data_IF_052251176394
#
_entry.id   IF_052251176394
#
_cell.length_a   1.000
_cell.length_b   1.000
_cell.length_c   1.000
_cell.angle_alpha   90.00
_cell.angle_beta   90.00
_cell.angle_gamma   90.00
#
_symmetry.space_group_name_H-M   'P 1'
#
loop_
_entity.id
_entity.type
_entity.pdbx_description
1 polymer ?
#
# COMPACT_ATOMS: atom_id res chain seq x y z
N UNK A 1 1.54 -7.17 16.98
CA UNK A 1 2.83 -7.71 15.39
C UNK A 1 2.50 -6.16 14.35
N UNK A 2 3.26 -5.39 14.24
CA UNK A 2 3.51 -4.22 12.80
C UNK A 2 3.17 -5.16 11.70
N UNK A 3 1.85 -4.00 11.09
CA UNK A 3 1.94 -4.23 9.82
C UNK A 3 1.88 -2.78 9.15
N UNK A 4 2.40 -3.25 7.45
CA UNK A 4 2.59 -2.04 6.86
C UNK A 4 1.35 -1.92 5.62
N UNK A 5 0.81 -0.88 5.55
CA UNK A 5 -0.10 -0.95 4.22
C UNK A 5 0.60 -0.51 2.67
N UNK A 6 0.04 -1.07 1.77
CA UNK A 6 0.56 -0.71 0.46
C UNK A 6 -0.15 0.03 -0.13
N UNK A 7 0.33 1.01 -0.48
CA UNK A 7 -0.50 2.13 -1.62
C UNK A 7 -0.27 1.83 -3.33
N UNK A 8 -0.88 1.31 -3.98
CA UNK A 8 -0.79 1.67 -5.06
C UNK A 8 -1.86 1.99 -6.35
N UNK A 9 -1.50 2.11 -7.45
CA UNK A 9 -3.10 2.05 -8.44
C UNK A 9 -3.24 0.78 -9.59
N UNK A 10 -3.87 1.05 -10.51
CA UNK A 10 -4.23 0.10 -11.63
C UNK A 10 -3.26 -0.24 -12.58
N UNK A 11 -1.97 0.60 -12.60
CA UNK A 11 -0.91 0.06 -13.56
C UNK A 11 -0.07 -0.69 -13.21
N UNK A 12 0.17 -1.53 -14.48
CA UNK A 12 1.49 -2.24 -14.34
C UNK A 12 2.62 -2.16 -12.84
N UNK A 13 2.92 -1.26 -13.04
CA UNK A 13 4.15 -0.59 -12.52
C UNK A 13 4.35 -0.79 -10.90
N UNK A 14 2.89 0.34 -11.08
CA UNK A 14 2.81 0.40 -8.94
C UNK A 14 2.39 -1.25 -8.95
N UNK A 15 1.70 -1.87 -9.09
CA UNK A 15 1.27 -3.47 -9.05
C UNK A 15 2.63 -4.86 -9.29
N UNK A 16 3.46 -4.10 -9.43
CA UNK A 16 4.85 -4.76 -9.23
C UNK A 16 5.73 -4.19 -8.23
N UNK A 17 5.37 -2.67 -8.54
CA UNK A 17 6.08 -2.93 -6.79
C UNK A 17 5.01 -3.15 -5.46
N UNK A 18 4.04 -3.02 -5.42
CA UNK A 18 3.02 -4.05 -4.70
C UNK A 18 3.58 -5.06 -4.13
N UNK A 19 3.62 -6.30 -5.65
CA UNK A 19 4.41 -7.56 -5.28
C UNK A 19 5.13 -7.79 -4.76
N UNK A 20 6.44 -7.02 -5.14
CA UNK A 20 8.03 -7.13 -4.58
C UNK A 20 7.34 -6.89 -2.65
N UNK A 21 6.58 -5.81 -2.51
CA UNK A 21 6.67 -5.45 -0.92
C UNK A 21 6.06 -7.01 -0.66
N UNK A 22 5.33 -7.38 -0.79
CA UNK A 22 4.55 -8.39 -0.62
C UNK A 22 4.84 -9.46 -0.19
N UNK A 23 6.16 -9.60 -1.22
CA UNK A 23 6.90 -11.05 -1.14
C UNK A 23 8.20 -11.03 -0.39
N UNK A 24 8.92 -9.24 -0.05
CA UNK A 24 9.76 -9.22 0.68
C UNK A 24 8.58 -9.42 2.25
N UNK A 25 7.63 -9.11 2.50
CA UNK A 25 6.82 -9.61 3.98
C UNK A 25 7.05 -10.85 4.00
N UNK A 26 6.72 -11.65 2.99
CA UNK A 26 6.55 -13.01 3.16
C UNK A 26 7.96 -13.91 3.66
N UNK A 27 8.97 -13.35 2.96
CA UNK A 27 10.29 -13.80 2.85
C UNK A 27 10.77 -13.37 4.48
N UNK A 28 10.60 -12.32 4.73
CA UNK A 28 10.76 -12.09 6.33
C UNK A 28 10.06 -12.71 7.18
N UNK A 29 8.76 -12.82 6.69
CA UNK A 29 7.72 -14.28 7.50
C UNK A 29 8.44 -15.41 8.16
N UNK A 30 8.83 -16.45 6.87
CA UNK A 30 9.77 -17.17 6.76
C UNK A 30 10.93 -17.23 7.38
N UNK A 31 11.72 -15.99 7.69
CA UNK A 31 13.03 -15.80 8.34
C UNK A 31 12.94 -15.74 9.99
N UNK A 32 11.26 -15.64 10.14
CA UNK A 32 11.14 -15.85 11.93
C UNK A 32 10.82 -14.18 12.35
N UNK A 33 10.40 -13.53 11.21
CA UNK A 33 10.04 -11.97 11.55
C UNK A 33 8.31 -11.74 11.48
N UNK A 34 8.23 -11.07 12.01
CA UNK A 34 6.98 -10.37 12.98
C UNK A 34 6.35 -8.97 11.80
N UNK A 35 6.28 -9.16 11.25
CA UNK A 35 5.81 -8.10 10.18
C UNK A 35 4.90 -9.04 9.07
N UNK A 36 3.27 -7.89 8.94
CA UNK A 36 2.43 -8.91 7.75
C UNK A 36 1.76 -7.13 6.97
N UNK A 37 1.52 -7.75 5.80
CA UNK A 37 0.58 -6.32 4.86
C UNK A 37 -0.72 -6.62 5.94
N UNK A 38 -1.46 -5.74 6.24
CA UNK A 38 -2.74 -5.33 6.58
C UNK A 38 -3.66 -4.78 5.60
N UNK A 39 -3.44 -4.43 4.52
CA UNK A 39 -4.04 -4.22 2.98
C UNK A 39 -3.16 -3.37 1.88
N UNK A 40 -4.01 -3.28 1.05
CA UNK A 40 -3.77 -2.52 -0.51
C UNK A 40 -4.73 -1.26 0.01
N UNK A 41 -4.81 -0.15 -0.75
CA UNK A 41 -5.46 0.97 -0.64
C UNK A 41 -5.05 1.23 -2.56
N UNK A 42 -6.29 1.37 -3.11
CA UNK A 42 -5.80 1.73 -4.33
C UNK A 42 -6.16 3.20 -4.16
N UNK A 43 -4.83 3.77 -4.81
CA UNK A 43 -5.15 5.40 -5.42
C UNK A 43 -4.95 5.66 -6.83
N UNK A 44 -5.68 6.63 -6.58
CA UNK A 44 -6.20 6.95 -8.40
C UNK A 44 -7.25 5.87 -9.23
N UNK A 45 -8.15 5.38 -8.41
CA UNK A 45 -9.00 3.94 -9.00
C UNK A 45 -9.76 4.72 -10.10
N UNK A 46 -9.41 4.22 -11.43
CA UNK A 46 -10.28 4.35 -12.69
C UNK A 46 -11.12 3.08 -12.69
N UNK A 47 -11.34 2.32 -11.71
CA UNK A 47 -12.25 1.36 -11.80
C UNK A 47 -11.58 0.09 -12.72
N UNK A 48 -10.79 0.55 -13.27
CA UNK A 48 -10.55 -0.77 -14.15
C UNK A 48 -10.04 -2.04 -13.58
N UNK A 49 -9.98 -2.52 -12.18
CA UNK A 49 -10.28 -3.81 -11.30
C UNK A 49 -8.71 -4.44 -11.18
N UNK A 50 -7.55 -4.00 -11.92
CA UNK A 50 -6.63 -4.72 -11.82
C UNK A 50 -5.66 -4.43 -10.28
N UNK A 51 -6.21 -4.19 -9.49
CA UNK A 51 -5.56 -3.34 -7.86
C UNK A 51 -6.52 -4.64 -7.21
N UNK A 52 -8.22 -4.83 -7.69
CA UNK A 52 -8.90 -5.64 -6.23
C UNK A 52 -8.43 -7.18 -7.27
N UNK A 53 -7.98 -7.73 -8.45
CA UNK A 53 -7.43 -8.78 -8.75
C UNK A 53 -6.08 -9.22 -7.92
N UNK A 54 -5.17 -8.21 -8.00
CA UNK A 54 -4.32 -8.50 -7.47
C UNK A 54 -4.12 -8.73 -6.04
N UNK A 55 -5.04 -7.83 -5.43
CA UNK A 55 -5.29 -8.28 -3.94
C UNK A 55 -5.46 -9.20 -3.28
N UNK A 56 -6.65 -9.86 -4.59
CA UNK A 56 -7.30 -11.44 -4.23
C UNK A 56 -6.07 -12.27 -4.36
N UNK A 57 -5.11 -12.20 -5.27
CA UNK A 57 -4.14 -12.76 -5.96
C UNK A 57 -3.13 -13.05 -4.53
N UNK A 58 -3.04 -12.29 -4.49
CA UNK A 58 -1.60 -12.48 -3.05
C UNK A 58 -2.35 -12.71 -1.93
N UNK A 59 -3.79 -12.13 -1.56
CA UNK A 59 -4.56 -12.69 -0.39
C UNK A 59 -4.69 -11.39 0.53
N UNK A 60 -4.39 -10.65 0.04
CA UNK A 60 -4.55 -9.01 1.24
C UNK A 60 -6.00 -8.30 1.00
N UNK A 61 -6.37 -7.57 2.02
CA UNK A 61 -7.36 -6.97 2.03
C UNK A 61 -7.16 -5.53 1.12
N UNK A 62 -8.53 -5.26 0.53
CA UNK A 62 -8.38 -3.86 -0.28
C UNK A 62 -8.99 -3.37 1.10
N UNK A 63 -8.50 -2.01 1.56
CA UNK A 63 -8.81 -1.17 2.51
C UNK A 63 -9.90 -0.42 2.15
N UNK A 64 -9.85 0.15 1.61
CA UNK A 64 -11.27 1.56 0.58
C UNK A 64 -11.32 1.07 -0.87
N UNK A 65 -11.68 0.06 -1.28
CA UNK A 65 -12.74 -0.30 -2.43
C UNK A 65 -13.65 1.19 -2.75
N UNK A 66 -13.38 2.47 -2.52
CA UNK A 66 -13.94 3.85 -3.47
C UNK A 66 -13.21 3.95 -4.78
N UNK A 67 -14.14 4.22 -6.19
CA UNK A 67 -13.49 4.43 -6.92
C UNK A 67 -13.67 5.75 -7.03
N UNK A 68 -12.53 6.70 -7.86
CA UNK A 68 -12.01 7.91 -7.56
C UNK A 68 -11.01 8.32 -6.10
N UNK A 69 -10.95 7.58 -5.34
CA UNK A 69 -9.97 7.93 -4.11
C UNK A 69 -9.16 7.73 -4.78
N UNK A 70 -8.31 9.71 -3.92
CA UNK A 70 -7.29 9.80 -4.47
C UNK A 70 -6.59 10.26 -3.30
N UNK A 71 -5.15 10.09 -2.67
CA UNK A 71 -4.28 10.36 -1.68
C UNK A 71 -3.54 10.97 -2.36
N UNK A 72 -3.33 12.26 -1.41
CA UNK A 72 -2.06 13.30 -1.67
C UNK A 72 -1.67 13.26 -0.46
N UNK A 73 0.14 13.20 -0.17
CA UNK A 73 0.72 13.37 0.65
C UNK A 73 0.91 14.74 0.78
N UNK A 74 0.30 14.91 1.99
CA UNK A 74 0.21 16.65 2.82
C UNK A 74 1.61 16.85 2.72
N UNK A 75 2.12 18.05 2.32
CA UNK A 75 3.02 18.46 2.71
C UNK A 75 3.17 19.25 4.09
N UNK A 76 4.47 18.37 4.60
CA UNK A 76 4.90 19.06 6.39
C UNK A 76 4.62 20.68 6.35
N UNK A 77 3.68 21.07 6.93
CA UNK A 77 4.19 22.91 7.22
C UNK A 77 5.45 22.56 7.73
N UNK A 78 6.56 23.66 7.41
CA UNK A 78 7.87 24.01 7.94
C UNK A 78 7.75 24.00 9.40
N UNK A 79 8.39 23.50 9.83
CA UNK A 79 8.42 23.83 11.45
C UNK A 79 8.55 24.95 11.49
N UNK A 80 7.90 25.58 12.25
CA UNK A 80 8.47 26.45 13.24
C UNK A 80 9.46 26.47 14.11
N UNK A 81 11.03 26.69 13.59
CA UNK A 81 11.63 27.23 14.83
C UNK A 81 11.00 28.13 15.76
N UNK A 82 10.53 27.23 17.15
CA UNK A 82 10.43 27.60 18.32
C UNK A 82 11.68 28.70 18.30
N UNK A 83 12.13 29.68 18.21
CA UNK A 83 13.46 30.56 18.52
C UNK A 83 13.36 30.39 19.90
N UNK A 84 14.27 29.92 20.71
CA UNK A 84 14.37 29.99 22.31
C UNK A 84 15.06 31.05 22.71
#
# INVERSE_FOLDING_TARGET
MPKVIVVASNDLQSLYVANNVCSAVEYFRKLGGNVGVAGMVTNKDDGAGQAQAFCKAVGIPELLPSPHMTISVAKTPPTKSLAA
#
